data_IF_127795226824
#
_entry.id   IF_127795226824
#
_cell.length_a   1.000
_cell.length_b   1.000
_cell.length_c   1.000
_cell.angle_alpha   90.00
_cell.angle_beta   90.00
_cell.angle_gamma   90.00
#
_symmetry.space_group_name_H-M   'P 1'
#
loop_
_entity.id
_entity.type
_entity.pdbx_description
1 polymer ?
#
# COMPACT_ATOMS: atom_id res chain seq x y z
N UNK A 1 34.09 47.31 -2.08
CA UNK A 1 34.01 45.48 -2.61
C UNK A 1 32.62 45.49 -3.79
N UNK A 2 32.95 44.21 -4.60
CA UNK A 2 32.02 44.25 -5.69
C UNK A 2 30.47 43.95 -5.07
N UNK A 3 29.59 44.04 -5.56
CA UNK A 3 28.12 43.78 -4.98
C UNK A 3 27.59 43.20 -6.60
N UNK A 4 27.45 41.55 -6.56
CA UNK A 4 26.81 41.31 -7.83
C UNK A 4 25.53 41.01 -7.65
N UNK A 5 24.72 41.72 -8.02
CA UNK A 5 23.15 41.91 -8.22
C UNK A 5 23.03 40.93 -9.46
N UNK A 6 22.12 39.61 -9.19
CA UNK A 6 21.53 38.89 -10.12
C UNK A 6 19.81 39.04 -9.69
N UNK A 7 19.73 40.16 -10.57
CA UNK A 7 18.36 40.32 -11.46
C UNK A 7 17.85 39.61 -12.70
N UNK A 8 17.50 38.25 -12.13
CA UNK A 8 16.51 38.21 -13.28
C UNK A 8 15.11 38.58 -13.64
N UNK A 9 14.99 39.36 -14.88
CA UNK A 9 13.88 39.45 -15.69
C UNK A 9 12.62 38.18 -15.87
N UNK A 10 11.36 38.17 -15.59
CA UNK A 10 10.77 37.58 -16.03
C UNK A 10 9.87 38.99 -16.52
N UNK A 11 9.40 39.06 -17.99
CA UNK A 11 8.67 39.99 -18.85
C UNK A 11 7.30 39.28 -18.49
N UNK A 12 6.11 39.91 -17.86
CA UNK A 12 4.38 39.43 -18.12
C UNK A 12 4.54 39.92 -19.31
N UNK A 13 4.04 39.16 -19.89
CA UNK A 13 2.73 39.00 -20.78
C UNK A 13 1.70 39.42 -20.66
N UNK A 14 1.39 40.42 -21.67
CA UNK A 14 -0.05 40.59 -21.99
C UNK A 14 -1.54 39.74 -21.56
N UNK A 15 -2.55 40.42 -20.95
CA UNK A 15 -3.89 40.30 -20.67
C UNK A 15 -4.66 39.45 -21.97
N UNK A 16 -4.74 37.96 -22.18
CA UNK A 16 -6.55 38.01 -22.35
C UNK A 16 -7.24 37.70 -21.25
N UNK A 17 -8.14 38.56 -21.91
CA UNK A 17 -9.99 38.35 -21.24
C UNK A 17 -10.76 36.95 -21.13
N UNK A 18 -11.15 36.49 -20.58
CA UNK A 18 -12.00 35.22 -20.30
C UNK A 18 -12.95 34.92 -20.89
N UNK A 19 -13.23 33.84 -21.85
CA UNK A 19 -14.40 33.61 -22.82
C UNK A 19 -15.18 33.05 -21.83
N UNK A 20 -16.69 32.80 -21.94
CA UNK A 20 -17.54 32.26 -21.00
C UNK A 20 -17.51 30.68 -21.16
N UNK A 21 -17.80 29.89 -20.36
CA UNK A 21 -17.80 28.44 -20.19
C UNK A 21 -19.10 28.05 -21.61
N UNK A 22 -19.05 27.25 -22.15
CA UNK A 22 -20.16 26.54 -22.80
C UNK A 22 -20.91 25.66 -21.95
N UNK A 23 -21.78 25.59 -21.58
CA UNK A 23 -22.44 24.74 -20.97
C UNK A 23 -22.99 23.34 -21.57
N UNK A 24 -22.86 22.08 -21.58
CA UNK A 24 -22.94 20.53 -21.50
C UNK A 24 -24.53 20.19 -22.10
N UNK A 25 -24.86 20.05 -22.86
CA UNK A 25 -26.19 19.00 -22.66
C UNK A 25 -26.05 17.59 -22.16
N UNK A 26 -27.54 16.96 -22.22
CA UNK A 26 -27.71 15.94 -21.59
C UNK A 26 -27.55 14.78 -22.02
N UNK A 27 -26.73 13.93 -21.85
CA UNK A 27 -26.64 12.48 -22.34
C UNK A 27 -27.94 11.83 -22.68
N UNK A 28 -27.97 10.98 -23.54
CA UNK A 28 -29.20 10.39 -23.75
C UNK A 28 -28.89 9.02 -22.99
N UNK A 29 -29.93 8.36 -21.79
CA UNK A 29 -29.76 7.13 -21.67
C UNK A 29 -29.67 5.74 -22.61
N UNK A 30 -29.01 4.70 -22.42
CA UNK A 30 -28.85 3.58 -22.64
C UNK A 30 -30.12 2.73 -23.22
N UNK A 31 -30.60 2.45 -24.04
CA UNK A 31 -31.22 1.51 -24.69
C UNK A 31 -31.04 0.50 -24.51
N UNK A 32 -32.12 -0.88 -23.13
CA UNK A 32 -31.60 -1.97 -23.08
C UNK A 32 -31.98 -2.87 -24.12
N UNK A 33 -30.83 -3.80 -24.72
CA UNK A 33 -31.31 -4.49 -26.28
C UNK A 33 -31.58 -5.85 -25.54
N UNK A 34 -32.38 -6.13 -25.15
CA UNK A 34 -32.88 -7.28 -24.45
C UNK A 34 -32.36 -8.16 -25.47
N UNK A 35 -31.50 -9.81 -24.79
CA UNK A 35 -30.60 -10.26 -25.40
C UNK A 35 -31.27 -11.88 -26.37
N UNK A 36 -31.57 -11.48 -27.62
CA UNK A 36 -31.59 -12.35 -28.05
C UNK A 36 -31.30 -14.17 -27.94
N UNK A 37 -32.16 -14.81 -26.95
CA UNK A 37 -31.81 -16.50 -27.31
C UNK A 37 -31.15 -17.21 -28.34
N UNK A 38 -30.50 -18.05 -28.05
CA UNK A 38 -29.64 -18.78 -28.88
C UNK A 38 -30.39 -19.85 -28.85
N UNK A 39 -31.63 -20.13 -30.15
CA UNK A 39 -32.12 -21.20 -30.23
C UNK A 39 -31.05 -22.63 -30.25
N UNK A 40 -30.31 -23.18 -28.78
CA UNK A 40 -30.18 -24.61 -29.24
C UNK A 40 -29.65 -25.11 -27.63
N UNK A 41 -30.72 -26.10 -27.37
CA UNK A 41 -30.71 -26.47 -26.08
C UNK A 41 -29.10 -26.86 -25.41
N UNK A 42 -28.92 -25.78 -24.39
CA UNK A 42 -27.69 -26.24 -23.63
C UNK A 42 -27.55 -27.45 -22.82
N UNK A 43 -26.55 -28.38 -23.11
CA UNK A 43 -25.98 -29.43 -22.50
C UNK A 43 -26.32 -29.12 -21.17
N UNK A 44 -26.49 -29.37 -20.20
CA UNK A 44 -26.56 -29.09 -18.75
C UNK A 44 -25.28 -29.13 -18.17
N UNK A 45 -25.25 -27.86 -17.64
CA UNK A 45 -24.12 -28.06 -16.89
C UNK A 45 -23.35 -28.75 -16.13
N UNK A 46 -22.34 -29.04 -16.88
CA UNK A 46 -21.91 -30.31 -15.68
C UNK A 46 -21.12 -29.69 -14.43
N UNK A 47 -21.25 -29.70 -13.16
CA UNK A 47 -20.80 -29.04 -12.15
C UNK A 47 -19.08 -29.65 -12.12
N UNK A 48 -18.12 -28.58 -11.99
CA UNK A 48 -16.28 -28.81 -11.72
C UNK A 48 -16.25 -29.64 -10.30
N UNK A 49 -15.44 -30.71 -10.96
CA UNK A 49 -14.91 -31.74 -9.28
C UNK A 49 -13.40 -31.64 -9.44
N UNK A 50 -12.86 -31.31 -8.42
CA UNK A 50 -11.35 -31.36 -8.33
C UNK A 50 -11.23 -32.91 -8.21
N UNK A 51 -9.68 -33.15 -8.86
CA UNK A 51 -9.30 -34.30 -9.04
C UNK A 51 -8.81 -35.07 -8.03
N UNK A 52 -9.42 -36.33 -7.59
CA UNK A 52 -9.55 -37.32 -6.04
C UNK A 52 -8.08 -37.46 -6.08
N UNK A 53 -7.84 -38.08 -5.27
CA UNK A 53 -6.13 -38.74 -4.82
C UNK A 53 -5.49 -39.92 -5.45
N UNK A 54 -7.34 -40.29 -5.21
CA UNK A 54 -7.20 -41.86 -5.18
C UNK A 54 -7.25 -42.52 -7.19
N UNK A 55 -7.79 -41.54 -7.68
CA UNK A 55 -7.97 -41.20 -9.06
C UNK A 55 -6.74 -40.97 -9.73
N UNK A 56 -5.52 -39.90 -9.26
CA UNK A 56 -4.46 -39.76 -9.72
C UNK A 56 -3.70 -40.89 -9.29
N UNK A 57 -3.37 -41.60 -8.33
CA UNK A 57 -2.75 -42.62 -7.94
C UNK A 57 -2.77 -43.70 -8.66
N UNK A 58 -3.81 -44.01 -8.90
CA UNK A 58 -4.56 -45.25 -9.85
C UNK A 58 -4.02 -45.04 -11.16
N UNK A 59 -3.82 -43.96 -11.75
CA UNK A 59 -3.58 -43.39 -12.80
C UNK A 59 -1.79 -43.47 -12.94
N UNK A 60 -0.82 -43.08 -12.13
CA UNK A 60 -0.08 -43.28 -11.96
C UNK A 60 0.62 -44.64 -12.19
N UNK A 61 -0.21 -45.32 -11.88
CA UNK A 61 0.30 -46.69 -11.44
C UNK A 61 0.06 -47.55 -12.45
N UNK A 62 -0.94 -47.19 -13.28
CA UNK A 62 -1.04 -47.83 -14.67
C UNK A 62 -0.57 -47.37 -15.55
N UNK A 63 -0.22 -46.09 -15.22
CA UNK A 63 1.03 -45.56 -16.48
C UNK A 63 2.36 -46.59 -15.86
N UNK A 64 2.77 -46.76 -14.86
CA UNK A 64 4.06 -47.44 -14.66
C UNK A 64 3.80 -48.44 -14.73
N UNK A 65 2.84 -49.80 -14.70
CA UNK A 65 2.65 -50.55 -14.87
C UNK A 65 2.13 -51.20 -16.49
N UNK A 66 2.29 -50.31 -17.01
CA UNK A 66 1.26 -50.66 -18.69
C UNK A 66 0.22 -51.31 -18.21
N UNK A 67 -0.56 -51.40 -17.54
CA UNK A 67 -2.07 -51.85 -17.65
C UNK A 67 -3.10 -50.72 -17.25
N UNK A 68 -4.41 -51.62 -17.59
CA UNK A 68 -5.46 -50.73 -17.68
C UNK A 68 -6.15 -50.06 -16.17
N UNK A 69 -6.31 -48.88 -16.20
CA UNK A 69 -6.63 -48.19 -14.89
C UNK A 69 -8.05 -48.98 -14.58
N UNK A 70 -8.52 -49.89 -14.61
CA UNK A 70 -9.41 -51.02 -14.37
C UNK A 70 -8.60 -52.29 -13.94
N UNK A 71 -7.80 -52.48 -14.46
CA UNK A 71 -6.86 -53.99 -14.12
C UNK A 71 -6.12 -53.52 -12.53
N UNK A 72 -6.57 -52.30 -12.30
CA UNK A 72 -5.68 -51.94 -10.54
C UNK A 72 -6.61 -52.13 -9.74
N UNK A 73 -6.87 -53.02 -8.60
CA UNK A 73 -7.32 -53.02 -7.90
C UNK A 73 -7.24 -52.24 -6.46
N UNK A 74 -8.18 -51.20 -6.05
CA UNK A 74 -8.25 -50.34 -4.82
C UNK A 74 -7.64 -51.09 -3.62
N UNK A 75 -8.00 -52.33 -3.34
CA UNK A 75 -7.93 -52.92 -2.39
C UNK A 75 -6.38 -53.64 -2.30
N UNK A 76 -5.60 -53.18 -3.12
CA UNK A 76 -3.66 -54.02 -3.65
C UNK A 76 -3.14 -53.07 -2.86
N UNK A 77 -1.76 -53.22 -2.29
CA UNK A 77 -0.94 -51.98 -2.46
C UNK A 77 0.15 -52.23 -3.26
N UNK A 78 1.11 -51.41 -3.43
CA UNK A 78 2.25 -51.39 -3.91
C UNK A 78 2.93 -52.53 -4.46
N UNK A 79 3.34 -52.87 -2.64
CA UNK A 79 4.23 -53.75 -2.99
C UNK A 79 3.42 -55.08 -3.39
N UNK A 80 2.35 -55.58 -3.44
CA UNK A 80 1.66 -56.81 -3.64
C UNK A 80 1.75 -56.70 -5.33
N UNK A 81 1.28 -55.37 -6.09
CA UNK A 81 1.43 -55.05 -7.72
C UNK A 81 2.85 -55.14 -8.26
N UNK A 82 4.05 -55.00 -7.31
CA UNK A 82 5.37 -55.04 -8.65
C UNK A 82 5.57 -56.32 -8.14
N UNK A 83 5.01 -57.23 -7.29
CA UNK A 83 5.80 -58.51 -7.14
C UNK A 83 6.43 -58.87 -6.83
N UNK A 84 7.78 -58.04 -5.71
CA UNK A 84 8.97 -58.05 -5.88
C UNK A 84 10.23 -57.45 -6.41
N UNK A 85 9.25 -56.52 -7.62
CA UNK A 85 10.57 -56.05 -8.33
C UNK A 85 10.95 -54.51 -7.85
N UNK A 86 11.91 -54.51 -6.73
CA UNK A 86 11.99 -53.72 -6.38
C UNK A 86 12.33 -51.81 -6.89
N UNK A 87 13.19 -52.50 -7.92
CA UNK A 87 13.00 -51.11 -9.11
C UNK A 87 11.58 -50.42 -9.64
N UNK A 88 10.79 -50.78 -10.12
CA UNK A 88 9.72 -50.42 -9.95
C UNK A 88 8.87 -50.04 -8.79
N UNK A 89 9.09 -50.59 -7.80
CA UNK A 89 8.72 -49.63 -5.89
C UNK A 89 9.11 -48.49 -6.24
N UNK A 90 10.31 -47.76 -6.20
CA UNK A 90 11.34 -46.65 -6.33
C UNK A 90 10.47 -45.92 -7.28
N UNK A 91 10.66 -46.84 -8.52
CA UNK A 91 9.78 -45.56 -9.39
C UNK A 91 8.84 -44.90 -9.21
N UNK A 92 7.55 -45.88 -8.91
CA UNK A 92 6.15 -45.41 -8.47
C UNK A 92 6.66 -44.47 -6.73
N UNK A 93 7.10 -44.60 -6.01
CA UNK A 93 7.55 -43.98 -5.22
C UNK A 93 8.01 -41.96 -5.30
N UNK A 94 9.04 -42.47 -6.49
CA UNK A 94 9.78 -41.31 -6.60
C UNK A 94 9.00 -40.23 -7.46
N UNK A 95 7.63 -40.95 -8.09
CA UNK A 95 6.53 -40.75 -8.99
C UNK A 95 5.71 -39.75 -8.25
N UNK A 96 5.01 -40.57 -7.04
CA UNK A 96 4.06 -40.24 -5.67
C UNK A 96 5.08 -38.60 -5.47
N UNK A 97 5.86 -38.59 -4.82
CA UNK A 97 6.74 -37.38 -4.43
C UNK A 97 6.75 -36.03 -5.12
N UNK A 98 6.60 -36.54 -6.88
CA UNK A 98 7.21 -35.41 -7.55
C UNK A 98 5.30 -34.98 -7.69
N UNK A 99 4.65 -35.59 -7.31
CA UNK A 99 3.30 -35.48 -7.53
C UNK A 99 2.20 -35.02 -6.23
N UNK A 100 2.61 -35.17 -5.11
CA UNK A 100 2.11 -35.08 -3.73
C UNK A 100 2.91 -34.20 -2.86
N UNK A 101 2.84 -33.45 -2.59
CA UNK A 101 3.31 -32.41 -1.28
C UNK A 101 4.13 -33.53 -0.04
N UNK A 102 3.10 -34.25 0.53
CA UNK A 102 3.48 -35.12 1.43
C UNK A 102 2.92 -36.38 0.93
N UNK A 103 4.05 -36.99 1.03
CA UNK A 103 3.44 -38.49 1.21
C UNK A 103 3.62 -39.68 2.60
N UNK A 104 2.86 -40.31 2.92
CA UNK A 104 2.97 -40.54 4.08
C UNK A 104 3.97 -42.18 4.29
N UNK A 105 4.73 -41.36 5.63
CA UNK A 105 5.78 -43.00 5.62
C UNK A 105 5.23 -44.14 5.62
N UNK A 106 5.61 -44.85 4.93
CA UNK A 106 5.53 -46.55 4.17
C UNK A 106 4.16 -46.51 3.85
N UNK A 107 4.15 -45.52 2.63
CA UNK A 107 3.00 -45.56 1.97
C UNK A 107 2.84 -46.55 0.75
N UNK A 108 4.03 -47.81 0.60
CA UNK A 108 3.73 -49.23 0.10
C UNK A 108 3.06 -50.14 0.91
N UNK A 109 2.82 -49.91 2.16
CA UNK A 109 2.26 -51.11 3.01
C UNK A 109 0.58 -50.82 3.01
N UNK A 110 0.35 -49.67 2.38
CA UNK A 110 -1.02 -49.22 2.22
C UNK A 110 -1.70 -49.65 1.31
N UNK A 111 -3.45 -50.09 1.43
CA UNK A 111 -4.43 -50.15 0.45
C UNK A 111 -3.99 -49.37 -0.58
N UNK A 112 -4.73 -48.91 -1.77
CA UNK A 112 -4.78 -47.85 -2.61
C UNK A 112 -6.38 -46.84 -1.44
N UNK A 113 -7.25 -47.66 -1.49
CA UNK A 113 -8.34 -46.33 -1.21
C UNK A 113 -7.68 -45.90 0.60
N UNK A 114 -6.76 -46.35 1.61
CA UNK A 114 -5.90 -45.59 2.60
C UNK A 114 -5.11 -44.87 2.09
N UNK A 115 -3.99 -45.27 1.26
CA UNK A 115 -3.29 -44.28 0.83
C UNK A 115 -3.74 -42.79 -0.13
N UNK A 116 -4.69 -43.45 -0.78
CA UNK A 116 -5.47 -42.32 -1.76
C UNK A 116 -6.12 -41.26 -0.20
N UNK A 117 -6.96 -41.75 0.39
CA UNK A 117 -7.44 -41.13 1.65
C UNK A 117 -6.66 -40.23 2.00
N UNK A 118 -5.09 -40.63 2.65
CA UNK A 118 -4.08 -40.08 3.62
C UNK A 118 -3.73 -38.65 2.45
N UNK A 119 -3.25 -39.06 0.72
CA UNK A 119 -2.57 -38.30 0.36
C UNK A 119 -3.69 -37.68 -0.35
N UNK A 120 -5.13 -37.61 -0.15
CA UNK A 120 -5.92 -36.10 -0.35
C UNK A 120 -6.20 -35.24 0.97
N UNK A 121 -5.28 -35.11 1.88
CA UNK A 121 -5.02 -34.09 2.88
C UNK A 121 -3.53 -33.95 2.49
N UNK A 122 -3.97 -32.51 2.22
CA UNK A 122 -3.28 -31.71 1.12
C UNK A 122 -3.18 -31.47 -0.08
N UNK A 123 -3.91 -32.02 -0.60
CA UNK A 123 -4.14 -32.19 -2.14
C UNK A 123 -5.13 -31.45 -2.43
N UNK A 124 -3.93 -30.55 -3.42
CA UNK A 124 -5.29 -29.21 -4.05
C UNK A 124 -5.67 -29.84 -5.02
N UNK A 125 -6.15 -31.25 -5.64
CA UNK A 125 -6.68 -31.25 -6.86
C UNK A 125 -6.98 -31.01 -7.97
N UNK A 126 -5.43 -30.62 -8.03
CA UNK A 126 -5.09 -29.99 -9.48
C UNK A 126 -3.26 -30.97 -9.72
N UNK A 127 -3.27 -30.92 -11.23
CA UNK A 127 -1.99 -31.76 -11.95
C UNK A 127 -0.88 -31.12 -10.70
N UNK A 128 0.04 -32.39 -10.22
CA UNK A 128 1.14 -31.94 -9.87
C UNK A 128 2.67 -32.30 -11.09
N UNK A 129 3.84 -32.16 -10.62
CA UNK A 129 4.96 -32.16 -11.66
C UNK A 129 4.72 -33.37 -12.15
N UNK A 130 4.79 -34.44 -12.04
CA UNK A 130 5.33 -35.41 -13.08
C UNK A 130 3.65 -35.69 -13.68
N UNK A 131 2.06 -35.88 -13.46
CA UNK A 131 1.09 -36.28 -14.48
C UNK A 131 1.32 -34.96 -15.15
N UNK A 132 1.14 -33.65 -15.07
CA UNK A 132 1.44 -32.33 -15.85
C UNK A 132 2.49 -32.41 -17.23
N UNK A 133 3.88 -33.17 -16.56
CA UNK A 133 4.96 -33.86 -17.77
C UNK A 133 4.34 -35.03 -18.20
N UNK A 134 3.63 -35.64 -17.13
CA UNK A 134 2.72 -36.99 -18.59
C UNK A 134 1.95 -36.06 -19.89
N UNK A 135 1.21 -35.36 -19.26
CA UNK A 135 -0.07 -34.88 -20.42
C UNK A 135 0.79 -34.17 -21.29
N UNK A 136 1.31 -33.43 -20.40
CA UNK A 136 2.33 -32.30 -21.93
C UNK A 136 3.04 -33.17 -22.46
N UNK A 137 3.66 -34.36 -22.36
CA UNK A 137 4.46 -35.41 -23.38
C UNK A 137 3.37 -36.18 -24.22
N UNK A 138 2.58 -36.63 -23.82
CA UNK A 138 1.03 -37.04 -24.38
C UNK A 138 0.64 -36.08 -25.79
N UNK A 139 0.37 -34.41 -25.70
CA UNK A 139 -0.01 -34.05 -25.83
C UNK A 139 0.71 -33.30 -27.43
N UNK A 140 2.17 -32.77 -26.87
CA UNK A 140 2.94 -32.89 -27.87
C UNK A 140 4.09 -33.59 -28.75
N UNK A 141 3.86 -35.29 -28.28
CA UNK A 141 3.67 -36.21 -29.22
C UNK A 141 2.58 -36.65 -29.76
N UNK A 142 1.58 -36.44 -29.11
CA UNK A 142 0.35 -37.05 -30.35
C UNK A 142 -1.01 -36.86 -31.08
N UNK A 143 -0.55 -35.41 -30.56
CA UNK A 143 -2.11 -34.53 -30.76
C UNK A 143 -1.01 -33.06 -31.72
N UNK A 144 -2.31 -32.87 -32.22
CA UNK A 144 -2.14 -31.12 -33.22
C UNK A 144 -2.16 -30.47 -32.73
N UNK A 145 -1.32 -29.75 -31.83
CA UNK A 145 -1.82 -27.80 -30.98
C UNK A 145 -2.51 -27.95 -29.82
N UNK A 146 -2.44 -27.10 -29.15
CA UNK A 146 -2.10 -26.55 -27.96
C UNK A 146 -3.71 -26.17 -27.68
N UNK A 147 -4.86 -26.89 -26.45
CA UNK A 147 -5.29 -26.33 -25.54
C UNK A 147 -6.62 -27.34 -24.60
N UNK A 148 -6.47 -27.07 -23.33
CA UNK A 148 -7.71 -27.10 -22.92
C UNK A 148 -7.93 -26.99 -21.24
N UNK A 149 -8.71 -26.62 -21.06
CA UNK A 149 -9.09 -26.41 -19.31
C UNK A 149 -9.19 -27.44 -18.36
N UNK A 150 -8.94 -27.11 -16.61
CA UNK A 150 -9.38 -27.96 -15.82
C UNK A 150 -9.97 -29.09 -15.73
N UNK A 151 -11.55 -29.07 -16.10
CA UNK A 151 -11.73 -30.42 -16.13
C UNK A 151 -11.36 -31.46 -17.61
N UNK A 152 -10.73 -30.92 -18.38
CA UNK A 152 -9.65 -31.51 -19.37
C UNK A 152 -8.67 -32.48 -18.62
N UNK A 153 -8.44 -31.75 -17.30
CA UNK A 153 -6.82 -32.29 -16.80
C UNK A 153 -7.42 -33.88 -16.26
N UNK A 154 -8.71 -33.85 -15.53
CA UNK A 154 -8.86 -35.40 -15.43
C UNK A 154 -8.88 -36.60 -16.03
N UNK A 155 -9.83 -35.47 -17.74
CA UNK A 155 -9.88 -36.74 -18.87
C UNK A 155 -8.55 -36.97 -19.80
N UNK A 156 -7.68 -35.88 -19.63
CA UNK A 156 -6.75 -36.11 -20.13
C UNK A 156 -5.39 -37.08 -19.70
N UNK A 157 -5.52 -36.57 -18.16
CA UNK A 157 -4.95 -37.53 -16.93
C UNK A 157 -4.96 -39.49 -17.26
N UNK A 158 -6.62 -39.66 -17.48
CA UNK A 158 -7.19 -40.78 -17.59
C UNK A 158 -6.78 -41.25 -19.20
N UNK A 159 -6.84 -40.01 -20.24
CA UNK A 159 -6.53 -40.42 -21.76
C UNK A 159 -4.80 -40.81 -21.72
N UNK A 160 -3.72 -40.71 -20.92
CA UNK A 160 -2.75 -41.02 -20.60
C UNK A 160 -2.60 -42.53 -20.54
N UNK A 161 -3.43 -43.31 -20.15
CA UNK A 161 -3.64 -44.66 -20.05
C UNK A 161 -4.21 -45.09 -21.21
N UNK A 162 -4.82 -44.49 -22.01
CA UNK A 162 -5.34 -44.65 -23.17
C UNK A 162 -4.32 -44.03 -24.38
N UNK A 163 -3.46 -43.78 -24.66
CA UNK A 163 -2.22 -43.57 -24.75
C UNK A 163 -2.24 -44.45 -26.55
N UNK A 164 -2.59 -43.67 -27.62
CA UNK A 164 -2.56 -44.61 -29.23
C UNK A 164 -1.36 -44.86 -29.30
N UNK A 165 -0.49 -46.48 -29.65
CA UNK A 165 1.12 -46.50 -30.17
C UNK A 165 1.34 -45.77 -30.66
N UNK A 166 0.54 -45.33 -32.26
CA UNK A 166 1.16 -44.70 -33.24
C UNK A 166 0.24 -43.02 -33.07
N UNK A 167 1.30 -42.46 -33.62
CA UNK A 167 0.37 -40.52 -33.56
C UNK A 167 -0.65 -40.58 -34.75
N UNK A 168 -1.41 -39.83 -33.96
CA UNK A 168 -3.01 -39.71 -34.39
C UNK A 168 -2.74 -38.79 -36.24
N UNK A 169 -3.14 -39.32 -37.22
CA UNK A 169 -2.97 -38.97 -38.65
C UNK A 169 -3.74 -37.77 -38.91
N UNK A 170 -4.88 -37.09 -38.14
CA UNK A 170 -5.57 -36.03 -38.39
C UNK A 170 -6.25 -35.76 -37.37
N UNK A 171 -6.81 -34.38 -37.54
CA UNK A 171 -7.78 -34.07 -36.00
C UNK A 171 -9.13 -34.62 -36.02
N UNK A 172 -9.57 -35.35 -37.06
CA UNK A 172 -10.94 -36.17 -36.86
C UNK A 172 -10.26 -37.26 -36.44
N UNK A 173 -9.33 -37.86 -36.59
CA UNK A 173 -9.26 -38.90 -35.50
C UNK A 173 -8.51 -38.40 -34.42
N UNK A 174 -7.63 -37.61 -34.11
CA UNK A 174 -7.83 -36.81 -32.48
C UNK A 174 -9.00 -36.64 -31.63
N UNK A 175 -10.23 -35.96 -32.83
CA UNK A 175 -11.60 -35.94 -31.80
C UNK A 175 -12.19 -36.65 -31.48
N UNK A 176 -12.21 -38.09 -32.22
CA UNK A 176 -12.54 -39.80 -32.10
C UNK A 176 -11.90 -40.00 -30.75
N UNK A 177 -10.67 -39.83 -30.62
CA UNK A 177 -9.96 -40.38 -29.32
C UNK A 177 -10.09 -39.73 -28.43
N UNK A 178 -10.08 -38.28 -28.60
CA UNK A 178 -11.32 -37.69 -27.14
C UNK A 178 -12.48 -37.67 -26.97
N UNK A 179 -13.13 -38.17 -27.84
CA UNK A 179 -14.59 -38.66 -27.73
C UNK A 179 -14.69 -39.70 -26.84
N UNK A 180 -13.48 -40.76 -27.09
CA UNK A 180 -13.57 -42.02 -26.49
C UNK A 180 -12.96 -41.74 -25.01
N UNK A 181 -11.82 -40.89 -24.35
CA UNK A 181 -11.94 -40.97 -23.60
C UNK A 181 -12.75 -39.92 -22.47
N UNK A 182 -13.46 -38.93 -22.74
CA UNK A 182 -14.23 -38.65 -22.52
C UNK A 182 -14.99 -39.08 -21.78
N UNK A 183 -15.80 -39.83 -22.82
CA UNK A 183 -16.76 -41.41 -22.36
C UNK A 183 -16.14 -42.22 -21.22
N UNK A 184 -15.45 -43.18 -21.18
CA UNK A 184 -14.17 -43.33 -20.48
C UNK A 184 -14.38 -42.93 -18.82
N UNK A 185 -14.40 -41.49 -19.04
CA UNK A 185 -13.70 -40.84 -17.70
C UNK A 185 -15.10 -40.33 -17.26
N UNK A 186 -16.41 -39.77 -17.75
CA UNK A 186 -17.96 -40.09 -17.71
C UNK A 186 -18.20 -41.72 -17.00
N UNK A 187 -17.89 -42.80 -17.60
CA UNK A 187 -18.20 -43.68 -17.22
C UNK A 187 -17.45 -44.26 -15.97
N UNK A 188 -16.51 -43.49 -15.65
CA UNK A 188 -15.77 -43.40 -14.04
C UNK A 188 -16.39 -42.52 -13.44
N UNK A 189 -16.87 -41.25 -13.67
CA UNK A 189 -17.36 -40.08 -12.64
C UNK A 189 -18.65 -40.17 -12.36
N UNK A 190 -19.41 -41.17 -12.79
CA UNK A 190 -20.67 -41.26 -13.20
C UNK A 190 -21.63 -40.39 -13.77
N UNK A 191 -21.21 -39.88 -14.74
CA UNK A 191 -21.90 -38.67 -15.45
C UNK A 191 -22.16 -39.20 -16.82
N UNK A 192 -23.83 -39.39 -17.07
CA UNK A 192 -24.24 -39.25 -17.70
C UNK A 192 -23.75 -38.20 -18.97
N UNK A 193 -23.35 -38.34 -19.96
CA UNK A 193 -22.99 -37.70 -21.21
C UNK A 193 -24.05 -38.06 -22.76
N UNK A 194 -25.24 -36.81 -22.64
CA UNK A 194 -25.95 -36.34 -23.69
C UNK A 194 -25.27 -36.03 -24.81
N UNK A 195 -24.86 -37.47 -25.53
CA UNK A 195 -24.95 -36.98 -26.96
C UNK A 195 -26.07 -35.77 -27.68
N UNK A 196 -25.96 -34.70 -27.99
CA UNK A 196 -26.67 -33.89 -28.80
C UNK A 196 -26.81 -34.28 -30.48
N UNK A 197 -28.52 -34.69 -30.28
CA UNK A 197 -29.09 -35.24 -31.16
C UNK A 197 -28.86 -34.44 -32.51
N UNK A 198 -27.76 -34.86 -33.25
CA UNK A 198 -28.05 -34.22 -34.94
C UNK A 198 -29.43 -34.30 -35.34
N UNK A 199 -30.33 -33.78 -35.07
CA UNK A 199 -31.30 -33.73 -35.94
C UNK A 199 -30.94 -32.52 -37.35
N UNK A 200 -31.23 -33.57 -38.22
CA UNK A 200 -31.49 -32.45 -39.54
C UNK A 200 -32.67 -31.81 -39.36
N UNK A 201 -31.67 -30.53 -39.76
CA UNK A 201 -33.05 -29.12 -39.50
C UNK A 201 -32.34 -28.46 -40.97
N UNK A 202 -33.21 -27.66 -41.71
CA UNK A 202 -32.59 -27.07 -42.76
C UNK A 202 -32.29 -25.67 -42.68
N UNK A 203 -31.75 -25.20 -44.10
CA UNK A 203 -30.42 -24.29 -43.78
C UNK A 203 -31.39 -22.95 -43.49
N UNK A 204 -30.66 -22.30 -42.73
CA UNK A 204 -30.75 -20.71 -43.25
C UNK A 204 -29.34 -20.34 -43.25
N UNK A 205 -29.08 -19.24 -43.93
CA UNK A 205 -27.19 -18.80 -43.64
C UNK A 205 -26.96 -17.98 -43.02
N UNK A 206 -25.89 -17.48 -42.93
CA UNK A 206 -25.31 -16.41 -42.15
C UNK A 206 -24.65 -17.72 -40.96
N UNK A 207 -23.73 -17.82 -41.23
CA UNK A 207 -22.56 -18.18 -40.18
C UNK A 207 -21.40 -17.28 -40.71
N UNK A 208 -20.72 -16.67 -39.69
CA UNK A 208 -19.80 -15.72 -40.65
C UNK A 208 -18.33 -16.35 -40.52
N UNK A 209 -18.21 -16.63 -41.70
CA UNK A 209 -17.03 -16.97 -42.41
C UNK A 209 -15.62 -15.92 -42.05
N UNK A 210 -15.33 -16.08 -40.45
CA UNK A 210 -13.82 -15.20 -40.14
C UNK A 210 -13.33 -15.77 -41.25
N UNK A 211 -12.33 -14.73 -41.88
CA UNK A 211 -11.59 -14.87 -42.95
C UNK A 211 -10.17 -15.09 -42.16
N UNK A 212 -9.80 -16.13 -42.75
CA UNK A 212 -8.38 -17.02 -41.84
C UNK A 212 -7.06 -15.97 -41.69
N UNK A 213 -7.39 -15.11 -42.59
CA UNK A 213 -6.39 -13.91 -42.63
C UNK A 213 -6.16 -12.77 -41.28
N UNK A 214 -7.78 -12.31 -41.07
CA UNK A 214 -8.06 -11.91 -39.71
C UNK A 214 -8.12 -12.47 -38.68
N UNK A 215 -8.42 -13.78 -38.58
CA UNK A 215 -7.99 -14.44 -37.30
C UNK A 215 -6.24 -14.80 -37.27
N UNK A 216 -5.77 -14.99 -38.15
CA UNK A 216 -4.46 -14.45 -37.92
C UNK A 216 -3.76 -13.39 -37.96
N UNK A 217 -4.13 -12.33 -37.63
CA UNK A 217 -4.08 -11.03 -37.37
C UNK A 217 -4.19 -10.84 -36.02
N UNK A 218 -5.68 -11.07 -35.49
CA UNK A 218 -6.31 -11.07 -34.32
C UNK A 218 -5.35 -12.25 -33.61
N UNK A 219 -4.66 -13.21 -33.42
CA UNK A 219 -3.94 -14.06 -32.57
C UNK A 219 -2.46 -13.77 -33.07
N UNK A 220 -2.30 -12.54 -33.66
CA UNK A 220 -0.44 -12.56 -33.58
C UNK A 220 -0.16 -10.82 -33.33
N UNK A 221 -1.87 -9.75 -32.93
CA UNK A 221 -2.08 -8.62 -32.04
C UNK A 221 -2.04 -9.05 -30.19
N UNK A 222 -3.02 -10.22 -30.32
CA UNK A 222 -2.96 -11.19 -28.89
C UNK A 222 -1.94 -11.75 -28.68
N UNK A 223 -1.26 -11.95 -29.29
CA UNK A 223 0.80 -12.56 -29.23
C UNK A 223 1.55 -11.22 -28.75
N UNK A 224 1.19 -10.39 -29.27
CA UNK A 224 1.92 -9.26 -29.29
C UNK A 224 1.47 -8.38 -28.17
N UNK A 225 0.40 -8.57 -27.79
CA UNK A 225 0.03 -7.98 -26.22
C UNK A 225 0.44 -8.72 -24.95
N UNK A 226 0.25 -10.35 -25.28
CA UNK A 226 0.72 -10.89 -24.03
C UNK A 226 2.11 -10.69 -24.23
N UNK A 227 2.89 -10.84 -25.07
CA UNK A 227 4.45 -10.57 -24.84
C UNK A 227 5.10 -8.89 -24.43
N UNK A 228 3.98 -8.10 -24.38
CA UNK A 228 4.19 -6.84 -23.67
C UNK A 228 3.39 -6.86 -22.31
N UNK A 229 2.40 -7.53 -21.81
CA UNK A 229 2.12 -7.64 -20.70
C UNK A 229 3.48 -8.62 -20.29
N UNK A 230 3.19 -9.59 -20.39
CA UNK A 230 4.83 -10.35 -19.64
C UNK A 230 5.97 -9.24 -19.48
N UNK A 231 6.47 -8.13 -20.52
CA UNK A 231 7.60 -7.49 -20.26
C UNK A 231 7.34 -6.68 -19.40
N UNK A 232 6.14 -6.07 -19.21
CA UNK A 232 5.52 -5.16 -17.74
C UNK A 232 5.97 -5.43 -16.38
N UNK A 233 5.39 -6.98 -16.59
CA UNK A 233 5.20 -8.03 -15.35
C UNK A 233 7.01 -8.09 -14.88
N UNK A 234 7.87 -8.24 -15.53
CA UNK A 234 9.08 -8.21 -15.80
C UNK A 234 9.83 -7.40 -14.72
N UNK A 235 9.71 -5.69 -15.70
CA UNK A 235 10.04 -4.99 -15.27
C UNK A 235 9.71 -4.44 -14.12
N UNK A 236 8.00 -4.53 -13.71
CA UNK A 236 7.57 -4.38 -12.01
C UNK A 236 8.53 -5.39 -10.76
N UNK A 237 8.84 -6.33 -11.49
CA UNK A 237 9.38 -7.24 -10.55
C UNK A 237 10.78 -6.74 -10.14
N UNK A 238 11.33 -6.21 -11.17
CA UNK A 238 12.67 -6.03 -11.42
C UNK A 238 12.94 -4.55 -10.43
N UNK A 239 12.15 -3.70 -10.42
CA UNK A 239 12.00 -2.83 -9.84
C UNK A 239 11.38 -3.01 -8.70
N UNK A 240 10.76 -3.84 -8.26
CA UNK A 240 10.33 -3.64 -6.80
C UNK A 240 11.20 -4.70 -5.98
N UNK A 241 12.43 -5.51 -6.71
CA UNK A 241 13.44 -5.79 -5.70
C UNK A 241 14.57 -5.16 -5.88
N UNK A 242 14.85 -3.41 -6.48
CA UNK A 242 15.34 -2.96 -6.48
C UNK A 242 15.44 -1.85 -5.10
N UNK A 243 13.76 -1.98 -5.08
CA UNK A 243 13.13 -1.11 -3.86
C UNK A 243 13.22 -1.95 -2.55
N UNK A 244 13.00 -3.27 -2.47
CA UNK A 244 13.18 -4.06 -1.61
C UNK A 244 14.38 -4.18 -0.90
N UNK A 245 16.11 -4.48 -1.92
CA UNK A 245 17.14 -3.87 -1.78
C UNK A 245 17.54 -2.79 -0.57
N UNK A 246 16.94 -1.38 -1.47
CA UNK A 246 16.99 -0.28 -0.72
C UNK A 246 16.51 -0.55 0.64
N UNK A 247 15.38 -0.72 0.63
CA UNK A 247 14.32 -1.11 2.09
C UNK A 247 14.96 -1.80 3.07
N UNK A 248 16.06 -2.99 2.28
CA UNK A 248 16.53 -3.97 3.51
C UNK A 248 17.99 -2.89 3.67
N UNK A 249 18.65 -2.15 3.12
CA UNK A 249 19.75 -1.51 3.68
C UNK A 249 19.74 -0.20 4.44
N UNK A 250 18.60 0.23 4.17
CA UNK A 250 18.55 1.69 4.70
C UNK A 250 17.43 1.47 6.03
N UNK A 251 16.36 0.82 6.15
CA UNK A 251 15.18 0.32 6.95
C UNK A 251 13.98 1.41 6.43
N UNK A 252 12.78 0.83 6.58
CA UNK A 252 11.70 1.71 6.42
C UNK A 252 11.79 3.41 6.99
N UNK A 253 12.48 3.65 8.08
CA UNK A 253 12.32 4.47 8.62
C UNK A 253 12.86 5.59 8.25
N UNK A 254 14.32 5.68 7.51
CA UNK A 254 14.66 6.40 7.07
C UNK A 254 14.41 6.60 5.81
N UNK A 255 13.82 5.76 5.28
CA UNK A 255 13.21 5.85 3.52
C UNK A 255 11.84 6.88 3.91
N UNK A 256 11.53 6.59 4.93
CA UNK A 256 9.98 7.50 4.99
C UNK A 256 10.84 9.40 5.46
N UNK A 257 11.67 8.73 6.29
CA UNK A 257 12.08 10.47 6.66
C UNK A 257 13.13 11.10 5.87
N UNK A 258 13.65 10.56 4.86
CA UNK A 258 13.86 11.42 3.40
C UNK A 258 13.02 11.75 2.67
N UNK A 259 12.30 11.81 2.91
CA UNK A 259 11.09 12.35 1.92
C UNK A 259 10.93 13.54 1.79
N UNK A 260 11.55 14.46 0.99
CA UNK A 260 11.20 15.56 0.84
C UNK A 260 10.00 16.62 1.29
N UNK A 261 10.35 17.11 2.10
CA UNK A 261 9.02 18.04 2.62
C UNK A 261 8.81 19.16 2.54
N UNK A 262 9.75 19.86 1.95
CA UNK A 262 10.08 21.30 1.48
C UNK A 262 8.46 21.63 0.22
N UNK A 263 8.05 22.78 0.46
CA UNK A 263 7.53 23.38 -0.53
C UNK A 263 7.05 24.86 -0.35
N UNK A 264 7.85 25.18 -1.72
CA UNK A 264 7.96 27.12 -1.61
C UNK A 264 6.50 27.74 -1.36
N UNK A 265 5.59 26.96 -1.52
CA UNK A 265 3.76 27.41 -1.50
C UNK A 265 3.20 27.26 -0.09
N UNK A 266 4.45 26.24 0.56
CA UNK A 266 3.69 26.41 2.10
C UNK A 266 4.92 27.12 3.00
N UNK A 267 5.63 28.15 2.72
CA UNK A 267 6.35 29.19 3.12
C UNK A 267 5.66 30.46 4.07
N UNK A 268 5.96 30.76 4.89
CA UNK A 268 4.95 31.53 5.49
C UNK A 268 6.02 32.62 5.82
N UNK A 269 5.66 33.72 5.11
CA UNK A 269 6.44 35.39 5.78
C UNK A 269 5.45 36.33 6.23
N UNK A 270 5.96 36.13 7.90
CA UNK A 270 5.45 37.00 8.94
C UNK A 270 6.18 38.56 9.15
N UNK A 271 5.62 39.30 8.57
CA UNK A 271 6.18 40.25 8.55
C UNK A 271 5.41 42.00 8.95
N UNK A 272 3.99 41.73 9.11
CA UNK A 272 3.26 42.63 10.03
C UNK A 272 3.12 42.71 11.29
N UNK A 273 4.87 43.07 11.82
CA UNK A 273 4.84 43.72 12.71
C UNK A 273 4.20 44.92 13.53
N UNK A 274 3.81 46.10 12.53
CA UNK A 274 3.39 47.30 13.06
C UNK A 274 2.16 46.86 13.34
N UNK A 275 1.26 45.81 13.10
CA UNK A 275 -0.45 45.66 13.04
C UNK A 275 -0.09 44.35 14.20
N UNK A 276 1.04 44.17 14.85
CA UNK A 276 0.88 43.48 16.08
C UNK A 276 1.11 44.00 17.35
N UNK A 277 1.65 45.12 16.88
CA UNK A 277 2.81 46.45 17.71
C UNK A 277 1.38 46.92 18.37
N UNK A 278 0.55 47.30 18.02
CA UNK A 278 -0.97 48.10 17.85
C UNK A 278 -1.61 46.94 18.68
N UNK A 279 -1.94 45.71 18.55
CA UNK A 279 -2.84 44.86 19.29
C UNK A 279 -1.97 44.15 20.63
N UNK A 280 -1.15 44.10 20.64
CA UNK A 280 -0.47 43.98 21.92
C UNK A 280 -0.52 44.96 22.77
N UNK A 281 -0.09 46.04 22.59
CA UNK A 281 -0.30 47.59 23.61
C UNK A 281 -1.94 47.71 23.80
N UNK A 282 -3.02 47.42 22.77
CA UNK A 282 -3.90 47.49 23.38
C UNK A 282 -4.39 45.94 24.10
N UNK A 283 -3.93 45.11 24.41
CA UNK A 283 -4.32 43.86 24.83
C UNK A 283 -3.76 43.88 26.58
N UNK A 284 -2.25 44.55 26.45
CA UNK A 284 -1.91 45.30 27.76
C UNK A 284 -2.71 46.19 28.74
N UNK A 285 -3.03 47.08 27.64
CA UNK A 285 -4.08 48.12 28.03
C UNK A 285 -4.59 47.86 29.03
N UNK A 286 -5.81 46.80 28.69
CA UNK A 286 -6.90 46.24 28.96
C UNK A 286 -6.43 45.15 30.05
N UNK A 287 -5.57 44.42 30.36
CA UNK A 287 -4.86 43.68 30.88
C UNK A 287 -4.52 44.26 32.00
N UNK A 288 -4.19 45.41 32.43
CA UNK A 288 -4.22 46.22 33.23
C UNK A 288 -5.39 46.77 34.18
N UNK A 289 -5.95 47.31 32.98
CA UNK A 289 -7.44 47.79 33.65
C UNK A 289 -8.48 46.86 34.29
N UNK A 290 -8.54 45.62 33.84
CA UNK A 290 -9.13 44.09 34.83
C UNK A 290 -8.41 43.84 35.91
N UNK A 291 -7.19 44.34 36.29
CA UNK A 291 -6.47 43.79 37.29
C UNK A 291 -5.61 42.36 36.69
N UNK A 292 -5.87 42.09 35.72
CA UNK A 292 -5.22 40.56 35.23
C UNK A 292 -3.74 40.83 35.35
N UNK A 293 -2.89 42.18 35.22
CA UNK A 293 -1.58 42.34 35.37
C UNK A 293 -1.69 43.73 36.01
N UNK A 294 -0.93 43.05 37.53
CA UNK A 294 -0.35 44.29 38.76
C UNK A 294 0.98 44.50 38.61
N UNK A 295 1.34 45.91 38.96
CA UNK A 295 2.40 46.51 39.02
C UNK A 295 4.08 45.34 38.94
N UNK A 296 3.98 44.82 39.77
CA UNK A 296 5.30 43.82 39.83
C UNK A 296 5.45 42.60 38.93
N UNK A 297 4.72 42.34 37.71
CA UNK A 297 5.11 41.62 37.27
C UNK A 297 5.93 41.67 35.62
N UNK A 298 6.90 40.77 35.87
CA UNK A 298 8.10 41.07 34.97
C UNK A 298 7.30 40.46 33.28
N UNK A 299 6.41 40.13 33.21
CA UNK A 299 5.73 39.51 31.77
C UNK A 299 5.65 41.03 31.89
N UNK A 300 4.65 42.37 31.75
CA UNK A 300 4.70 43.08 31.40
C UNK A 300 6.15 43.76 31.09
N UNK A 301 6.94 43.89 31.63
CA UNK A 301 8.61 44.14 31.47
C UNK A 301 8.94 43.43 30.09
N UNK A 302 8.60 42.21 29.88
CA UNK A 302 8.74 42.19 28.21
C UNK A 302 8.05 42.15 27.79
N UNK A 303 6.90 42.47 27.40
CA UNK A 303 5.80 43.26 26.65
C UNK A 303 5.85 44.45 26.90
N UNK A 304 6.92 45.21 27.43
CA UNK A 304 6.95 46.71 27.05
C UNK A 304 8.30 46.76 26.11
N UNK A 305 8.95 45.78 26.70
CA UNK A 305 10.08 45.95 25.54
C UNK A 305 10.24 45.47 24.29
N UNK A 306 8.99 44.45 23.99
CA UNK A 306 8.66 44.24 22.99
C UNK A 306 7.78 45.17 22.35
N UNK A 307 6.93 45.62 22.66
CA UNK A 307 6.44 47.55 22.12
C UNK A 307 7.41 48.31 21.53
N UNK A 308 8.46 48.51 22.52
CA UNK A 308 9.33 49.80 22.77
C UNK A 308 10.37 49.00 21.14
N UNK A 309 10.36 48.12 20.63
CA UNK A 309 10.66 47.82 19.72
C UNK A 309 10.27 47.42 18.31
N UNK A 310 8.96 47.84 18.72
CA UNK A 310 8.36 47.86 17.60
C UNK A 310 7.63 49.38 17.24
N UNK A 311 8.50 50.47 17.79
CA UNK A 311 7.79 51.44 18.01
C UNK A 311 7.58 52.16 16.98
N UNK A 312 6.75 52.94 16.31
CA UNK A 312 6.75 53.83 15.05
C UNK A 312 5.61 55.04 15.69
N UNK A 313 5.88 56.56 14.88
CA UNK A 313 5.17 57.22 15.37
C UNK A 313 3.49 57.13 15.40
N UNK A 314 2.95 56.38 14.21
CA UNK A 314 1.35 55.98 14.34
C UNK A 314 1.52 54.97 15.66
N UNK A 315 1.98 54.16 15.91
CA UNK A 315 1.45 53.23 17.21
C UNK A 315 1.79 54.35 18.55
N UNK A 316 2.69 55.42 18.45
CA UNK A 316 2.66 56.20 19.45
C UNK A 316 1.71 57.06 19.25
N UNK A 317 1.01 57.70 18.36
CA UNK A 317 -0.55 58.36 18.41
C UNK A 317 -1.84 57.41 18.57
N UNK A 318 -1.58 56.41 18.16
CA UNK A 318 -2.45 55.10 18.88
C UNK A 318 -2.43 55.04 19.69
N UNK A 319 -1.60 54.77 20.98
CA UNK A 319 -1.29 54.68 22.30
C UNK A 319 -1.79 55.62 22.52
N UNK A 320 -0.83 57.08 22.38
CA UNK A 320 -1.66 58.55 23.30
C UNK A 320 -3.38 58.43 23.32
N UNK A 321 -4.42 58.19 21.98
CA UNK A 321 -5.71 58.13 22.20
C UNK A 321 -6.08 57.37 23.24
N UNK A 322 -5.62 56.57 23.39
CA UNK A 322 -6.76 55.51 24.03
C UNK A 322 -5.68 56.17 25.87
N UNK A 323 -4.70 56.82 26.23
CA UNK A 323 -4.63 57.47 27.22
C UNK A 323 -5.02 58.77 26.92
N UNK A 324 -5.40 59.42 26.39
CA UNK A 324 -6.02 60.66 26.74
C UNK A 324 -7.51 60.54 27.04
N UNK A 325 -8.13 59.41 26.54
CA UNK A 325 -9.67 58.82 26.65
C UNK A 325 -9.78 58.25 28.40
N UNK A 326 -8.29 57.99 28.88
CA UNK A 326 -7.77 57.61 29.57
C UNK A 326 -8.82 58.39 31.33
N UNK A 327 -9.56 57.96 32.05
CA UNK A 327 -10.02 59.10 33.36
C UNK A 327 -9.94 58.00 34.64
N UNK A 328 -8.69 58.32 35.16
CA UNK A 328 -8.68 57.85 36.84
C UNK A 328 -9.90 57.98 37.26
N UNK A 329 -10.27 58.25 37.68
CA UNK A 329 -11.62 58.37 38.40
C UNK A 329 -12.49 57.27 38.91
N UNK A 330 -12.54 56.48 37.11
CA UNK A 330 -13.62 55.09 37.07
C UNK A 330 -12.77 53.76 37.93
N UNK A 331 -11.55 53.95 38.43
CA UNK A 331 -10.77 53.38 39.28
C UNK A 331 -9.39 53.11 39.72
N UNK A 332 -8.60 52.50 40.68
CA UNK A 332 -6.85 52.31 40.97
C UNK A 332 -6.62 51.85 39.49
N UNK A 333 -6.81 50.82 39.06
CA UNK A 333 -6.43 50.19 37.78
C UNK A 333 -6.44 50.83 36.59
N UNK A 334 -7.45 52.18 36.95
CA UNK A 334 -7.32 53.03 35.28
C UNK A 334 -6.49 54.30 35.74
N UNK A 335 -6.50 54.64 36.87
CA UNK A 335 -4.77 55.32 37.67
C UNK A 335 -3.85 54.83 37.44
N UNK A 336 -3.96 53.40 38.07
CA UNK A 336 -2.64 52.66 37.19
C UNK A 336 -1.92 52.80 35.95
N UNK A 337 -2.99 52.36 34.85
CA UNK A 337 -2.96 51.79 33.69
C UNK A 337 -2.31 53.85 33.10
N UNK A 338 -3.23 54.64 33.62
CA UNK A 338 -2.66 55.96 33.10
C UNK A 338 -1.03 55.96 33.27
N UNK A 339 -0.57 55.98 34.71
CA UNK A 339 0.56 56.22 35.00
C UNK A 339 1.43 55.62 34.24
N UNK A 340 1.45 53.93 34.32
CA UNK A 340 1.80 53.00 33.33
C UNK A 340 2.23 53.52 31.83
N UNK A 341 0.87 53.90 31.34
CA UNK A 341 0.81 54.21 29.69
C UNK A 341 1.67 55.36 29.75
N UNK A 342 1.62 56.41 30.40
CA UNK A 342 2.98 57.78 30.21
C UNK A 342 4.29 57.23 29.84
N UNK A 343 4.75 56.50 31.10
CA UNK A 343 5.95 55.93 30.71
C UNK A 343 5.84 55.22 29.88
N UNK A 344 5.44 54.28 29.51
CA UNK A 344 6.12 53.45 28.49
C UNK A 344 5.64 53.93 26.94
N UNK A 345 4.86 55.51 27.07
CA UNK A 345 4.55 56.36 25.34
C UNK A 345 6.15 57.21 25.57
N UNK A 346 6.15 57.66 26.47
CA UNK A 346 7.94 58.30 26.68
C UNK A 346 8.82 57.58 26.61
N UNK A 347 9.21 56.12 26.86
CA UNK A 347 10.28 55.38 26.48
C UNK A 347 9.96 54.78 24.90
N UNK A 348 8.63 54.81 24.43
CA UNK A 348 8.81 54.39 23.30
C UNK A 348 9.41 55.39 22.16
N UNK A 349 9.48 57.13 22.57
CA UNK A 349 9.35 57.99 21.84
C UNK A 349 10.75 57.89 22.06
N UNK A 350 11.62 57.83 23.21
CA UNK A 350 12.98 57.41 23.19
C UNK A 350 13.65 56.55 22.17
N UNK A 351 13.26 55.62 22.39
CA UNK A 351 13.74 54.28 21.11
C UNK A 351 13.69 54.60 19.85
N UNK A 352 12.35 55.04 19.60
CA UNK A 352 12.18 55.64 17.97
C UNK A 352 13.97 56.00 16.97
N UNK A 353 14.26 55.35 16.07
CA UNK A 353 15.42 55.99 15.79
C UNK A 353 16.63 55.02 16.01
N UNK A 354 16.70 54.31 17.42
CA UNK A 354 17.89 53.11 17.81
C UNK A 354 16.91 51.53 17.48
N UNK A 355 18.34 51.24 16.84
CA UNK A 355 18.13 49.53 16.80
C UNK A 355 17.75 48.57 17.57
N UNK A 356 16.88 47.94 17.31
CA UNK A 356 16.40 46.37 18.14
C UNK A 356 17.36 46.36 19.11
N UNK A 357 16.73 45.26 20.23
CA UNK A 357 17.62 45.35 20.87
C UNK A 357 16.72 43.89 21.46
N UNK A 358 17.06 43.06 22.09
CA UNK A 358 17.15 41.42 22.74
C UNK A 358 17.30 41.89 23.90
N UNK A 359 16.60 41.95 24.87
CA UNK A 359 16.28 42.21 26.34
C UNK A 359 15.63 40.95 26.81
N UNK A 360 16.16 40.08 27.79
CA UNK A 360 15.55 38.42 28.50
C UNK A 360 15.34 39.62 29.74
N UNK A 361 13.72 39.49 30.08
CA UNK A 361 13.06 40.21 31.54
C UNK A 361 12.86 39.02 32.34
N UNK A 362 13.11 37.65 31.96
CA UNK A 362 12.52 36.56 33.09
C UNK A 362 13.77 36.20 34.23
N UNK A 363 12.80 35.61 35.16
CA UNK A 363 13.81 34.84 35.55
C UNK A 363 14.24 33.48 35.67
N UNK A 364 15.42 33.62 36.20
CA UNK A 364 16.44 32.22 36.04
C UNK A 364 15.58 30.95 36.89
N UNK A 365 15.43 30.44 36.08
CA UNK A 365 14.91 28.59 36.52
C UNK A 365 15.84 27.95 36.90
N UNK A 366 15.74 27.01 37.61
CA UNK A 366 16.43 25.77 37.89
C UNK A 366 15.85 24.53 38.16
N UNK A 367 16.12 23.38 37.58
CA UNK A 367 15.64 22.15 37.98
C UNK A 367 15.52 21.74 39.30
N UNK A 368 14.28 21.02 39.80
CA UNK A 368 14.24 20.94 41.27
C UNK A 368 13.49 20.12 41.11
N UNK A 369 14.15 18.73 41.44
CA UNK A 369 13.30 16.96 41.58
C UNK A 369 13.11 16.73 42.84
N UNK A 370 11.41 16.82 43.29
CA UNK A 370 11.46 16.32 44.25
C UNK A 370 10.61 14.44 44.55
N UNK A 371 10.82 13.93 45.51
CA UNK A 371 10.47 12.92 45.74
C UNK A 371 9.17 12.82 46.55
N UNK A 372 7.87 12.78 46.13
CA UNK A 372 7.00 12.95 47.44
C UNK A 372 6.72 11.85 48.62
N UNK A 373 5.73 12.05 49.63
CA UNK A 373 5.73 10.55 50.31
C UNK A 373 5.34 9.53 50.32
N UNK A 374 4.68 9.65 48.65
CA UNK A 374 4.26 8.25 48.08
C UNK A 374 4.90 7.93 46.84
N UNK A 375 6.25 8.31 47.34
CA UNK A 375 7.56 7.86 45.88
C UNK A 375 7.11 8.28 44.79
N UNK A 376 6.15 9.16 44.33
CA UNK A 376 6.33 9.83 43.31
C UNK A 376 7.32 11.06 42.73
N UNK A 377 8.16 10.53 41.84
CA UNK A 377 9.37 12.06 41.07
C UNK A 377 8.29 13.00 40.61
N UNK A 378 8.55 14.31 41.17
CA UNK A 378 8.35 15.35 40.92
C UNK A 378 8.84 16.49 40.32
N UNK A 379 8.86 16.80 38.85
CA UNK A 379 9.96 18.21 38.25
C UNK A 379 9.12 19.08 38.36
N UNK A 380 9.66 19.84 38.95
CA UNK A 380 9.50 21.49 39.03
C UNK A 380 10.77 22.54 38.34
N UNK A 381 10.62 23.53 37.54
CA UNK A 381 11.14 24.49 37.60
C UNK A 381 10.94 25.59 38.26
N UNK A 382 12.24 26.02 39.32
CA UNK A 382 11.95 27.14 40.74
C UNK A 382 12.94 27.96 39.89
N UNK A 383 12.40 28.86 40.65
CA UNK A 383 13.08 30.26 40.61
C UNK A 383 14.66 30.14 41.36
N UNK A 384 15.97 30.53 40.70
CA UNK A 384 17.09 30.34 41.14
C UNK A 384 17.63 31.14 42.53
N UNK A 385 17.74 30.38 43.58
CA UNK A 385 18.63 31.29 44.39
C UNK A 385 19.61 31.99 44.39
N UNK A 386 19.55 33.76 44.84
CA UNK A 386 20.31 34.48 44.46
C UNK A 386 20.96 34.63 43.02
N UNK A 387 20.17 34.39 41.72
CA UNK A 387 20.21 35.15 40.68
C UNK A 387 18.68 35.58 40.17
N UNK A 388 18.30 36.77 40.53
CA UNK A 388 16.89 37.46 40.18
C UNK A 388 16.92 37.52 38.58
N UNK A 389 18.00 37.86 37.95
CA UNK A 389 17.96 38.29 36.34
C UNK A 389 19.35 37.89 36.13
N UNK A 390 19.34 38.17 34.42
CA UNK A 390 20.31 37.89 33.75
C UNK A 390 21.70 38.22 34.03
N UNK A 391 21.81 39.64 34.00
CA UNK A 391 23.44 40.12 34.64
C UNK A 391 24.13 39.47 36.10
N UNK A 392 23.16 38.82 36.46
CA UNK A 392 23.77 38.00 37.75
C UNK A 392 24.07 36.94 37.75
N UNK A 393 23.22 36.41 36.44
CA UNK A 393 23.45 34.56 35.70
C UNK A 393 24.58 34.91 35.07
N UNK A 394 24.95 35.72 34.38
CA UNK A 394 26.18 35.73 33.51
C UNK A 394 27.59 35.68 34.74
N UNK A 395 27.73 36.93 35.70
CA UNK A 395 28.32 37.25 37.00
C UNK A 395 28.63 35.33 37.44
N UNK A 396 27.45 34.76 37.39
CA UNK A 396 27.40 33.31 38.32
C UNK A 396 28.12 32.59 37.50
N UNK A 397 27.98 32.67 35.71
CA UNK A 397 28.69 31.69 34.80
C UNK A 397 30.74 32.01 35.06
N UNK A 398 30.64 33.21 35.07
CA UNK A 398 31.77 33.78 34.94
C UNK A 398 32.52 33.63 36.56
N UNK A 399 32.09 33.49 37.66
CA UNK A 399 32.42 32.90 39.15
C UNK A 399 31.95 31.13 39.20
N UNK A 400 31.88 30.97 38.47
CA UNK A 400 31.34 29.62 38.40
C UNK A 400 32.78 28.17 38.13
N UNK A 401 33.76 29.06 37.84
CA UNK A 401 35.31 28.56 37.47
C UNK A 401 35.77 27.55 38.90
N UNK A 402 34.76 27.33 39.50
CA UNK A 402 35.07 26.33 40.70
C UNK A 402 34.24 25.37 40.57
N UNK A 403 34.08 24.81 39.55
CA UNK A 403 33.12 23.01 40.05
C UNK A 403 33.09 22.50 41.12
N UNK A 404 32.64 22.44 42.29
CA UNK A 404 32.70 21.54 43.60
C UNK A 404 31.63 20.36 42.44
N UNK A 405 32.34 19.08 42.42
CA UNK A 405 32.31 18.37 42.27
C UNK A 405 32.78 17.51 43.68
N UNK A 406 31.49 17.75 45.05
CA UNK A 406 31.71 17.57 45.90
C UNK A 406 30.26 17.38 46.86
N UNK A 407 29.61 16.10 46.61
CA UNK A 407 28.56 15.44 47.13
C UNK A 407 29.05 14.95 48.13
N UNK A 408 28.63 15.25 49.47
CA UNK A 408 28.58 14.70 50.49
C UNK A 408 27.22 14.27 50.98
#
# INVERSE_FOLDING_TARGET
MATCTLKAKYEAGDGATPTPAATSAPVAAPVVVTPVTPAGGAASAIPDEPLKAVDTLRIIISQQLKKRVDEIPISKTIKDLVGGKSTLQTDILRDLQLEFSSAPEQGEELPFDELGATLNVGYTGALGKNTNGLVSRMLGGKMPGDSTPARSDAALLLGVTMESAKRLGSEAEAKSWLDSVAAEYAKQAGITLSSGGGGGGAAVGGGAVMNSEEFLKFQAEQQLFTAQHVKLKDNVATLQAKLDDIAKEHGDAYIQGIQPIFEPLKARDFDSSWNWVRQDALLMWYDIIFGRLATVDREITSRCIAIMNRADPTVIRYMQYYFDDCHPEKGETYALAKQFGQQLIDNCREAIGQALLYHDATFPTAPKTEVNEKGDIIYSEVVREGVPKLEVYVEEIVSSDNIPGNVK
#
